data_IF_339027523226
#
_entry.id   IF_339027523226
#
_cell.length_a   1.000
_cell.length_b   1.000
_cell.length_c   1.000
_cell.angle_alpha   90.00
_cell.angle_beta   90.00
_cell.angle_gamma   90.00
#
_symmetry.space_group_name_H-M   'P 1'
#
loop_
_entity.id
_entity.type
_entity.pdbx_description
1 polymer ?
#
# COMPACT_ATOMS: atom_id res chain seq x y z
N UNK A 1 15.67 0.61 -3.77
CA UNK A 1 14.37 1.09 -4.37
C UNK A 1 14.70 2.30 -5.22
N UNK A 2 14.37 2.26 -6.22
CA UNK A 2 14.60 3.84 -6.62
C UNK A 2 13.59 5.44 -6.18
N UNK A 3 13.68 6.56 -6.52
CA UNK A 3 12.87 7.82 -6.47
C UNK A 3 11.36 7.52 -6.47
N UNK A 4 11.35 6.68 -7.51
CA UNK A 4 9.74 6.56 -8.00
C UNK A 4 8.94 5.93 -6.88
N UNK A 5 9.24 4.81 -6.98
CA UNK A 5 8.75 3.96 -5.96
C UNK A 5 8.33 4.25 -4.64
N UNK A 6 9.80 4.74 -4.14
CA UNK A 6 10.01 5.47 -3.06
C UNK A 6 9.03 6.46 -2.58
N UNK A 7 8.80 7.68 -3.72
CA UNK A 7 7.41 8.81 -3.67
C UNK A 7 6.19 7.89 -3.60
N UNK A 8 5.98 6.54 -4.51
CA UNK A 8 4.48 6.10 -4.68
C UNK A 8 4.26 5.56 -2.84
N UNK A 9 5.12 4.88 -2.16
CA UNK A 9 4.90 4.03 -1.23
C UNK A 9 4.72 5.30 0.00
N UNK A 10 5.42 6.70 -0.24
CA UNK A 10 5.06 7.81 0.56
C UNK A 10 3.90 8.23 0.96
N UNK A 11 2.99 8.64 -0.50
CA UNK A 11 1.94 8.79 -1.04
C UNK A 11 1.25 7.52 -0.61
N UNK A 12 1.26 6.19 -0.41
CA UNK A 12 0.30 5.48 -0.16
C UNK A 12 -0.05 5.09 1.31
N UNK A 13 1.45 5.35 2.42
CA UNK A 13 1.34 5.76 3.88
C UNK A 13 0.32 7.09 3.83
N UNK A 14 0.74 8.28 3.50
CA UNK A 14 -0.17 9.62 3.64
C UNK A 14 -1.39 9.25 3.13
N UNK A 15 -2.20 8.77 2.45
CA UNK A 15 -3.19 8.05 2.04
C UNK A 15 -4.33 7.06 3.24
N UNK A 16 -3.21 6.26 3.58
CA UNK A 16 -3.82 5.21 4.71
C UNK A 16 -3.84 5.70 5.95
N UNK A 17 -2.95 6.86 6.42
CA UNK A 17 -2.97 8.06 7.43
C UNK A 17 -4.14 8.77 7.01
N UNK A 18 -4.53 9.54 6.36
CA UNK A 18 -5.62 10.48 6.07
C UNK A 18 -7.03 9.86 5.78
N UNK A 19 -6.77 8.40 5.43
CA UNK A 19 -7.95 7.72 5.39
C UNK A 19 -9.08 8.07 6.85
N UNK A 20 -9.48 9.19 7.23
CA UNK A 20 -10.26 9.42 8.53
C UNK A 20 -11.44 8.78 7.89
N UNK A 21 -11.95 8.44 6.52
CA UNK A 21 -12.98 8.08 6.08
C UNK A 21 -12.99 6.94 6.26
N UNK A 22 -13.92 6.03 7.09
CA UNK A 22 -15.02 4.99 7.50
C UNK A 22 -15.02 3.43 7.14
N UNK A 23 -13.97 3.28 5.40
CA UNK A 23 -14.19 1.76 5.25
C UNK A 23 -13.13 0.79 5.25
N UNK A 24 -11.50 1.54 5.70
CA UNK A 24 -11.04 0.66 6.56
C UNK A 24 -10.58 0.53 8.19
N UNK A 25 -11.07 -0.75 8.79
CA UNK A 25 -10.99 -0.90 9.93
C UNK A 25 -9.53 -0.24 10.61
N UNK A 26 -9.69 0.36 11.80
CA UNK A 26 -8.54 1.32 11.87
C UNK A 26 -6.90 0.31 12.24
N UNK A 27 -7.32 -1.16 12.83
CA UNK A 27 -5.99 -2.30 13.03
C UNK A 27 -5.42 -2.79 11.19
N UNK A 28 -6.43 -2.40 10.33
CA UNK A 28 -5.92 -2.78 9.23
C UNK A 28 -4.86 -1.51 8.37
N UNK A 29 -5.55 -0.39 8.98
CA UNK A 29 -4.74 1.03 8.54
C UNK A 29 -3.06 0.88 8.97
N UNK A 30 -3.47 0.81 10.29
CA UNK A 30 -2.10 0.66 11.02
C UNK A 30 -1.45 -0.80 10.32
N UNK A 31 -2.09 -1.40 10.44
CA UNK A 31 -1.12 -2.85 9.72
C UNK A 31 -0.42 -2.39 8.31
N UNK A 32 -1.32 -1.80 7.47
CA UNK A 32 -0.70 -0.84 6.33
C UNK A 32 0.22 0.18 6.41
N UNK A 33 0.29 0.61 7.11
CA UNK A 33 0.99 2.05 7.17
C UNK A 33 2.44 1.14 7.42
N UNK A 34 2.36 0.03 8.99
CA UNK A 34 3.33 -0.25 9.44
C UNK A 34 4.21 -0.91 7.97
N UNK A 35 3.20 -1.77 7.34
CA UNK A 35 3.96 -2.49 6.32
C UNK A 35 4.97 -1.73 5.23
N UNK A 36 4.88 -0.86 4.58
CA UNK A 36 4.71 0.63 4.09
C UNK A 36 6.04 1.43 4.39
N UNK A 37 6.24 1.61 5.47
CA UNK A 37 6.88 1.78 6.74
C UNK A 37 8.01 1.36 7.09
N UNK A 38 8.16 0.03 6.94
CA UNK A 38 9.31 -1.22 7.17
C UNK A 38 10.01 -1.12 5.32
N UNK A 39 9.18 -1.61 4.52
CA UNK A 39 9.55 -1.46 3.08
C UNK A 39 10.45 0.05 2.79
N UNK A 40 9.83 1.27 3.05
CA UNK A 40 10.90 2.59 3.25
C UNK A 40 12.25 2.36 4.28
N UNK A 41 12.06 1.78 5.40
CA UNK A 41 13.38 1.43 6.22
C UNK A 41 14.27 1.01 5.60
N UNK A 42 14.13 -0.16 4.79
CA UNK A 42 15.09 -1.52 4.79
C UNK A 42 15.50 -0.65 3.49
N UNK A 43 14.49 -0.35 2.22
CA UNK A 43 15.44 0.47 1.16
C UNK A 43 14.40 -0.98 0.22
N UNK A 44 13.33 -1.57 0.60
CA UNK A 44 12.95 -2.95 -0.51
C UNK A 44 13.58 -3.01 -1.80
N UNK A 45 13.43 -4.53 -2.31
CA UNK A 45 13.78 -3.97 -3.65
C UNK A 45 12.43 -4.02 -4.68
N UNK A 46 12.03 -3.72 -5.58
CA UNK A 46 10.76 -3.68 -6.27
C UNK A 46 10.11 -5.02 -6.47
N UNK A 47 10.54 -6.19 -6.18
CA UNK A 47 10.03 -7.33 -6.25
C UNK A 47 9.66 -7.91 -4.73
N UNK A 48 10.38 -6.65 -3.99
CA UNK A 48 9.59 -7.30 -2.30
C UNK A 48 8.77 -6.41 -1.82
N UNK A 49 8.59 -5.30 -2.62
CA UNK A 49 7.61 -3.76 -2.33
C UNK A 49 6.45 -4.57 -3.17
N UNK A 50 6.39 -5.32 -4.42
CA UNK A 50 5.34 -5.73 -5.08
C UNK A 50 4.61 -6.91 -4.74
N UNK A 51 5.50 -8.01 -3.81
CA UNK A 51 5.16 -9.27 -3.17
C UNK A 51 4.56 -8.60 -2.06
N UNK A 52 4.64 -7.63 -0.77
CA UNK A 52 4.14 -7.60 -0.36
C UNK A 52 2.53 -6.55 -0.47
N UNK A 53 2.75 -5.50 -1.27
CA UNK A 53 1.81 -4.62 -1.81
C UNK A 53 0.79 -5.70 -1.87
N UNK A 54 0.59 -6.57 -3.22
CA UNK A 54 -0.45 -7.56 -3.62
C UNK A 54 -0.77 -8.64 -2.54
N UNK A 55 -0.22 -9.37 -1.20
CA UNK A 55 -0.75 -9.58 -0.25
C UNK A 55 -1.45 -8.97 0.46
N UNK A 56 -0.86 -7.41 0.61
CA UNK A 56 -1.68 -6.54 1.74
C UNK A 56 -3.04 -6.12 0.83
N UNK A 57 -2.59 -6.06 -0.40
CA UNK A 57 -3.94 -5.92 -1.12
C UNK A 57 -5.04 -6.91 -1.37
N UNK A 58 -4.85 -8.32 -1.21
CA UNK A 58 -5.82 -9.50 -0.83
C UNK A 58 -6.40 -9.21 0.65
N UNK A 59 -5.74 -9.05 1.42
CA UNK A 59 -5.98 -9.25 2.92
C UNK A 59 -6.93 -8.14 3.46
N UNK A 60 -7.03 -6.78 2.47
CA UNK A 60 -7.67 -5.36 2.76
C UNK A 60 -8.94 -5.93 2.02
N UNK A 61 -8.84 -6.34 0.92
CA UNK A 61 -10.13 -6.47 0.07
C UNK A 61 -10.99 -7.78 0.62
N UNK A 62 -9.85 -8.56 1.26
CA UNK A 62 -11.00 -9.73 1.39
C UNK A 62 -11.60 -9.36 3.01
N UNK A 63 -11.27 -8.31 3.68
CA UNK A 63 -11.61 -8.41 5.01
C UNK A 63 -12.52 -6.80 4.77
N UNK A 64 -12.83 -6.22 4.46
CA UNK A 64 -13.19 -5.05 4.00
C UNK A 64 -14.31 -4.95 2.84
N UNK A 65 -13.83 -5.75 1.81
CA UNK A 65 -14.80 -5.73 0.92
C UNK A 65 -14.23 -4.34 0.36
N UNK A 66 -13.72 -3.73 -0.27
CA UNK A 66 -13.08 -2.36 -0.48
C UNK A 66 -13.37 -2.12 -1.97
N UNK A 67 -14.06 -1.47 -2.55
CA UNK A 67 -14.28 -1.44 -4.11
C UNK A 67 -12.65 -0.84 -4.49
N UNK A 68 -12.58 -1.26 -6.09
CA UNK A 68 -11.58 -1.39 -6.75
C UNK A 68 -11.17 0.34 -7.40
N UNK A 69 -11.95 1.05 -6.98
CA UNK A 69 -11.53 2.79 -7.37
C UNK A 69 -11.38 3.23 -5.70
N UNK A 70 -11.29 2.74 -5.16
CA UNK A 70 -11.02 2.93 -3.71
C UNK A 70 -9.40 3.37 -3.84
N UNK A 71 -9.62 4.74 -2.93
CA UNK A 71 -8.07 5.23 -3.16
C UNK A 71 -6.34 4.86 -3.06
N UNK A 72 -6.62 4.23 -1.63
CA UNK A 72 -5.91 3.28 -1.03
C UNK A 72 -5.47 1.89 -2.12
N UNK A 73 -6.43 1.66 -2.63
CA UNK A 73 -6.67 0.15 -3.26
C UNK A 73 -6.19 1.02 -5.09
N UNK A 74 -5.99 2.00 -5.27
CA UNK A 74 -5.63 2.42 -6.92
C UNK A 74 -4.27 2.82 -6.66
N UNK A 75 -3.95 3.23 -5.40
CA UNK A 75 -2.55 3.47 -5.15
C UNK A 75 -1.34 1.96 -4.77
N UNK A 76 -1.90 1.39 -4.34
CA UNK A 76 -1.28 -0.23 -3.97
C UNK A 76 -1.44 -0.64 -5.73
N UNK A 77 -2.38 -0.53 -6.55
CA UNK A 77 -2.32 -0.97 -7.84
C UNK A 77 -1.71 0.03 -8.45
N UNK A 78 -1.39 0.92 -8.60
CA UNK A 78 -0.28 1.68 -9.47
C UNK A 78 1.22 1.38 -9.30
N UNK A 79 1.11 1.30 -7.84
CA UNK A 79 2.65 1.25 -7.18
C UNK A 79 3.10 -0.85 -8.44
N UNK A 80 2.40 -1.82 -7.96
CA UNK A 80 2.28 -2.61 -8.41
C UNK A 80 2.48 -2.76 -9.99
N UNK A 81 2.09 -1.83 -10.82
CA UNK A 81 1.54 -1.43 -12.28
C UNK A 81 3.37 -0.79 -13.23
N UNK A 82 3.56 0.09 -11.67
CA UNK A 82 4.92 0.82 -12.45
C UNK A 82 5.89 0.13 -12.16
N UNK A 83 5.99 -1.10 -10.97
CA UNK A 83 7.10 -1.85 -10.91
C UNK A 83 7.41 -3.07 -12.11
N UNK A 84 7.68 -2.38 -12.99
CA UNK A 84 8.23 -3.44 -14.20
C UNK A 84 9.12 -4.90 -13.05
N UNK A 85 9.44 -5.94 -13.63
CA UNK A 85 10.51 -7.06 -13.68
C UNK A 85 11.51 -6.75 -13.96
#
# INVERSE_FOLDING_TARGET
MDSGARISLTKLKELTLDSIDSEIRPWLRELLVQNVSDLLEIDASHSEVKQKLIGGFHAIHDAESLSEDHPVILQMQEICNSISD
#
